data_IF_226198432309
#
_entry.id   IF_226198432309
#
_cell.length_a   1.000
_cell.length_b   1.000
_cell.length_c   1.000
_cell.angle_alpha   90.00
_cell.angle_beta   90.00
_cell.angle_gamma   90.00
#
_symmetry.space_group_name_H-M   'P 1'
#
loop_
_entity.id
_entity.type
_entity.pdbx_description
1 polymer ?
#
# COMPACT_ATOMS: atom_id res chain seq x y z
N UNK A 1 4.69 -20.91 -47.04
CA UNK A 1 4.89 -21.85 -46.31
C UNK A 1 4.95 -20.95 -44.72
N UNK A 2 4.56 -21.00 -43.93
CA UNK A 2 4.13 -20.22 -42.91
C UNK A 2 4.54 -20.38 -41.74
N UNK A 3 5.64 -20.58 -41.31
CA UNK A 3 5.55 -20.51 -39.77
C UNK A 3 5.55 -19.84 -38.72
N UNK A 4 4.17 -20.25 -38.24
CA UNK A 4 3.45 -19.96 -36.92
C UNK A 4 4.16 -20.00 -35.95
N UNK A 5 4.78 -19.54 -34.96
CA UNK A 5 5.34 -19.26 -33.73
C UNK A 5 4.36 -19.96 -32.83
N UNK A 6 4.74 -20.82 -31.64
CA UNK A 6 3.57 -21.43 -30.71
C UNK A 6 3.04 -20.41 -29.68
N UNK A 7 1.96 -20.15 -29.32
CA UNK A 7 0.80 -19.88 -28.50
C UNK A 7 1.56 -19.10 -27.53
N UNK A 8 1.97 -17.63 -27.33
CA UNK A 8 1.77 -17.02 -26.82
C UNK A 8 0.29 -16.37 -26.41
N UNK A 9 -0.31 -17.60 -25.32
CA UNK A 9 -1.90 -17.15 -25.05
C UNK A 9 -2.05 -16.01 -23.87
N UNK A 10 -2.53 -14.73 -23.50
CA UNK A 10 -2.29 -13.89 -22.70
C UNK A 10 -2.91 -14.81 -21.73
N UNK A 11 -3.12 -14.47 -20.54
CA UNK A 11 -3.70 -14.63 -19.60
C UNK A 11 -5.05 -14.17 -19.82
N UNK A 12 -6.49 -15.06 -19.75
CA UNK A 12 -7.57 -14.65 -20.01
C UNK A 12 -7.77 -13.67 -19.02
N UNK A 13 -8.78 -11.99 -19.28
CA UNK A 13 -8.75 -11.05 -18.71
C UNK A 13 -9.78 -10.97 -17.58
N UNK A 14 -10.66 -12.14 -17.65
CA UNK A 14 -11.35 -13.23 -16.07
C UNK A 14 -10.02 -13.11 -14.91
N UNK A 15 -9.24 -13.60 -14.96
CA UNK A 15 -8.64 -14.00 -14.35
C UNK A 15 -7.43 -12.57 -13.37
N UNK A 16 -7.32 -11.50 -13.97
CA UNK A 16 -6.60 -10.27 -12.93
C UNK A 16 -7.53 -9.83 -12.01
N UNK A 17 -6.62 -8.81 -11.05
CA UNK A 17 -7.76 -7.96 -10.10
C UNK A 17 -7.75 -6.85 -10.47
N UNK A 18 -8.38 -6.11 -11.13
CA UNK A 18 -8.58 -5.25 -11.87
C UNK A 18 -8.40 -3.82 -11.04
N UNK A 19 -9.07 -4.03 -9.68
CA UNK A 19 -9.51 -3.05 -8.77
C UNK A 19 -7.78 -2.55 -8.11
N UNK A 20 -6.44 -4.00 -8.04
CA UNK A 20 -5.51 -3.57 -7.99
C UNK A 20 -4.83 -2.70 -8.66
N UNK A 21 -4.64 -3.79 -9.88
CA UNK A 21 -3.70 -2.92 -10.86
C UNK A 21 -3.92 -1.13 -11.39
N UNK A 22 -5.78 -0.91 -11.38
CA UNK A 22 -5.92 0.45 -11.22
C UNK A 22 -5.14 1.33 -10.50
N UNK A 23 -5.37 0.50 -8.92
CA UNK A 23 -4.76 1.52 -7.81
C UNK A 23 -2.66 1.41 -7.72
N UNK A 24 -2.01 0.87 -8.72
CA UNK A 24 -1.23 0.23 -8.44
C UNK A 24 -0.20 1.74 -9.33
N UNK A 25 -0.09 2.57 -8.73
CA UNK A 25 -0.16 4.31 -9.45
C UNK A 25 1.41 4.74 -7.96
N UNK A 26 2.75 5.29 -8.52
CA UNK A 26 3.57 5.97 -7.45
C UNK A 26 2.17 6.87 -6.24
N UNK A 27 1.45 6.95 -6.39
CA UNK A 27 0.41 7.78 -5.15
C UNK A 27 -0.09 6.88 -4.66
N UNK A 28 -0.22 5.27 -4.73
CA UNK A 28 -0.93 4.35 -4.16
C UNK A 28 -0.70 4.81 -2.76
N UNK A 29 0.31 5.12 -1.78
CA UNK A 29 0.00 5.20 -0.69
C UNK A 29 -0.51 6.63 -0.01
N UNK A 30 -0.11 7.47 -0.99
CA UNK A 30 -0.62 8.82 -0.79
C UNK A 30 -2.10 8.99 -0.81
N UNK A 31 -2.67 8.07 -1.60
CA UNK A 31 -4.11 8.68 -1.96
C UNK A 31 -4.78 7.15 -1.55
N UNK A 32 -3.99 6.24 -0.38
CA UNK A 32 -5.01 5.45 0.49
C UNK A 32 -5.83 5.94 1.45
N UNK A 33 -6.85 5.45 1.35
CA UNK A 33 -8.05 5.95 2.35
C UNK A 33 -7.75 6.18 3.59
N UNK A 34 -7.70 4.91 4.40
CA UNK A 34 -6.61 5.26 5.93
C UNK A 34 -5.61 6.01 6.16
N UNK A 35 -4.62 6.19 5.42
CA UNK A 35 -3.39 7.20 5.23
C UNK A 35 -4.15 8.74 5.65
N UNK A 36 -4.90 8.68 4.55
CA UNK A 36 -5.67 10.29 4.42
C UNK A 36 -6.35 10.70 5.40
N UNK A 37 -7.49 9.58 6.01
CA UNK A 37 -8.32 9.78 6.99
C UNK A 37 -8.03 9.42 8.31
N UNK A 38 -6.71 9.16 8.97
CA UNK A 38 -5.49 8.48 10.04
C UNK A 38 -6.90 7.44 10.75
N UNK A 39 -7.45 6.41 9.95
CA UNK A 39 -7.58 5.46 10.91
C UNK A 39 -7.03 3.85 10.44
N UNK A 40 -7.26 3.31 11.27
CA UNK A 40 -7.29 1.66 11.47
C UNK A 40 -7.61 1.22 10.57
N UNK A 41 -7.17 0.18 9.45
CA UNK A 41 -8.19 -0.99 8.36
C UNK A 41 -9.08 -1.66 9.04
N UNK A 42 -9.26 -1.93 10.46
CA UNK A 42 -10.25 -2.44 11.38
C UNK A 42 -11.42 -0.94 11.32
N UNK A 43 -11.14 -0.17 11.21
CA UNK A 43 -12.16 1.11 11.23
C UNK A 43 -14.03 0.42 11.02
N UNK A 44 -14.28 0.63 12.10
CA UNK A 44 -16.34 0.18 11.96
C UNK A 44 -16.92 1.22 10.83
N UNK A 45 -17.80 1.09 10.44
CA UNK A 45 -19.00 2.06 9.62
C UNK A 45 -19.08 2.79 10.17
N UNK A 46 -18.98 3.20 11.30
CA UNK A 46 -19.72 3.95 12.47
C UNK A 46 -18.65 4.73 12.83
N UNK A 47 -17.03 4.50 13.25
CA UNK A 47 -16.06 5.28 12.97
C UNK A 47 -15.94 6.43 11.45
N UNK A 48 -15.63 5.22 10.60
CA UNK A 48 -15.78 6.47 9.49
C UNK A 48 -16.91 7.30 9.14
N UNK A 49 -17.90 6.60 9.41
CA UNK A 49 -19.34 7.78 9.91
C UNK A 49 -18.55 9.09 10.67
N UNK A 50 -18.32 8.77 11.88
CA UNK A 50 -17.85 9.73 12.93
C UNK A 50 -16.65 10.86 12.42
N UNK A 51 -16.03 10.13 11.56
CA UNK A 51 -14.96 10.61 11.32
C UNK A 51 -15.45 11.50 9.63
N UNK A 52 -16.35 11.51 8.80
CA UNK A 52 -16.72 12.01 8.07
C UNK A 52 -17.51 13.33 8.43
N UNK A 53 -18.18 12.97 9.36
CA UNK A 53 -18.91 13.91 10.19
C UNK A 53 -18.08 15.50 11.00
N UNK A 54 -17.12 14.84 11.66
CA UNK A 54 -16.20 15.50 12.01
C UNK A 54 -15.03 16.58 11.17
N UNK A 55 -15.13 15.79 9.83
CA UNK A 55 -14.43 16.56 8.99
C UNK A 55 -15.16 17.82 8.08
N UNK A 56 -16.72 16.94 8.18
CA UNK A 56 -17.38 18.16 7.70
C UNK A 56 -18.16 19.68 8.84
N UNK A 57 -17.54 19.24 9.93
CA UNK A 57 -17.45 19.96 10.96
C UNK A 57 -16.32 20.85 11.05
N UNK A 58 -15.46 20.35 10.91
CA UNK A 58 -14.09 21.04 10.65
C UNK A 58 -14.08 22.03 9.44
N UNK A 59 -14.59 21.63 8.63
CA UNK A 59 -14.39 22.59 7.26
C UNK A 59 -16.01 23.46 7.09
N UNK A 60 -16.93 23.40 7.92
CA UNK A 60 -18.27 24.41 8.42
C UNK A 60 -17.82 25.33 8.96
N UNK A 61 -17.17 25.01 10.41
CA UNK A 61 -16.86 25.95 11.54
C UNK A 61 -15.18 26.30 11.75
N UNK A 62 -14.61 25.28 11.18
CA UNK A 62 -13.34 25.34 11.88
C UNK A 62 -12.19 25.99 10.74
N UNK A 63 -11.21 26.88 11.61
CA UNK A 63 -10.38 27.66 11.21
C UNK A 63 -8.85 26.67 11.67
N UNK A 64 -8.67 25.32 11.46
CA UNK A 64 -7.61 24.51 11.62
C UNK A 64 -7.68 23.34 10.86
N UNK A 65 -6.76 23.04 10.09
CA UNK A 65 -6.79 21.60 9.65
C UNK A 65 -5.99 20.91 10.98
N UNK A 66 -7.01 19.46 11.08
CA UNK A 66 -6.51 18.31 11.93
C UNK A 66 -5.17 18.37 11.79
N UNK A 67 -4.47 19.06 13.20
CA UNK A 67 -2.92 18.44 13.55
C UNK A 67 -2.73 16.93 13.09
N UNK A 68 -2.75 16.12 12.88
CA UNK A 68 -2.64 14.52 12.26
C UNK A 68 -1.37 14.13 12.29
N UNK A 69 -0.35 13.75 13.43
CA UNK A 69 0.77 12.88 13.28
C UNK A 69 0.27 11.51 13.22
N UNK A 70 -1.05 11.44 12.12
CA UNK A 70 -1.23 9.93 11.78
C UNK A 70 0.24 8.54 11.66
N UNK A 71 -0.18 7.94 11.17
CA UNK A 71 0.87 6.91 10.62
C UNK A 71 1.75 7.71 9.16
N UNK A 72 2.60 7.16 9.11
CA UNK A 72 3.32 8.24 8.15
C UNK A 72 2.32 9.34 7.60
N UNK A 73 2.20 10.52 8.72
CA UNK A 73 1.85 11.84 8.06
C UNK A 73 2.18 12.26 6.69
N UNK A 74 0.96 12.76 5.91
CA UNK A 74 1.19 13.50 4.19
C UNK A 74 1.59 14.89 4.85
N UNK A 75 2.77 15.22 3.97
CA UNK A 75 3.26 16.83 4.11
C UNK A 75 2.96 16.94 2.03
N UNK A 76 2.40 18.08 1.73
CA UNK A 76 1.49 18.68 2.57
C UNK A 76 0.30 17.75 3.46
N UNK A 77 -0.53 18.40 4.20
CA UNK A 77 -1.87 17.67 4.57
C UNK A 77 -3.31 17.37 3.55
N UNK A 78 -3.51 16.53 3.99
CA UNK A 78 -4.51 16.09 2.66
C UNK A 78 -5.71 17.57 2.59
N UNK A 79 -5.90 17.72 1.47
CA UNK A 79 -6.88 19.20 1.36
C UNK A 79 -8.46 18.21 1.45
N UNK A 80 -9.76 18.97 1.53
CA UNK A 80 -10.79 18.70 1.58
C UNK A 80 -11.26 17.92 0.17
N UNK A 81 -10.78 17.83 -0.74
CA UNK A 81 -11.35 16.62 -2.23
C UNK A 81 -10.52 15.59 -1.69
N UNK A 82 -9.30 15.71 -1.40
CA UNK A 82 -7.98 14.27 -1.25
C UNK A 82 -9.12 13.00 0.32
N UNK A 83 -9.82 13.86 1.07
CA UNK A 83 -10.83 13.60 2.42
C UNK A 83 -12.33 13.00 1.75
N UNK A 84 -12.73 13.76 0.68
CA UNK A 84 -13.87 13.25 0.59
C UNK A 84 -13.58 11.99 -0.67
N UNK A 85 -12.34 12.04 -1.40
CA UNK A 85 -12.06 11.12 -2.67
C UNK A 85 -11.94 9.48 -1.62
N UNK A 86 -11.19 9.79 -0.59
CA UNK A 86 -10.94 8.71 0.66
C UNK A 86 -12.52 8.27 1.47
N UNK A 87 -12.77 9.14 1.69
CA UNK A 87 -14.63 8.49 2.07
C UNK A 87 -15.10 7.41 1.12
N UNK A 88 -15.19 7.95 -0.13
CA UNK A 88 -15.44 7.35 -1.31
C UNK A 88 -15.01 6.07 -1.57
N UNK A 89 -13.55 6.25 -1.33
CA UNK A 89 -13.22 4.77 -2.01
C UNK A 89 -13.35 3.56 -0.30
N UNK A 90 -13.53 4.24 0.42
CA UNK A 90 -14.30 3.04 1.37
C UNK A 90 -15.80 2.61 1.70
N UNK A 91 -16.43 3.37 0.56
CA UNK A 91 -17.45 3.33 0.80
C UNK A 91 -17.81 1.84 -0.67
N UNK A 92 -16.66 2.06 -1.34
CA UNK A 92 -16.61 0.99 -2.55
C UNK A 92 -15.69 -0.12 -1.80
N UNK A 93 -16.16 -1.22 -1.30
CA UNK A 93 -15.52 -2.68 -0.72
C UNK A 93 -14.55 -2.75 -1.78
N UNK A 94 -14.22 -2.96 -3.26
CA UNK A 94 -13.21 -3.47 -3.81
C UNK A 94 -12.02 -2.68 -3.89
N UNK A 95 -12.29 -1.05 -3.66
CA UNK A 95 -11.28 -0.20 -3.48
C UNK A 95 -10.84 -0.24 -2.15
N UNK A 96 -12.15 -0.40 -1.16
CA UNK A 96 -11.59 -0.66 0.42
C UNK A 96 -10.57 -1.41 0.78
N UNK A 97 -10.99 -3.06 0.17
CA UNK A 97 -10.11 -4.10 0.35
C UNK A 97 -8.63 -3.89 -0.64
N UNK A 98 -8.06 -3.02 -1.42
CA UNK A 98 -7.29 -2.90 -2.10
C UNK A 98 -6.31 -1.99 -1.00
N UNK A 99 -7.29 -0.46 -0.35
CA UNK A 99 -6.59 -0.28 0.94
C UNK A 99 -6.48 -0.74 1.90
N UNK A 100 -7.01 -1.28 2.11
CA UNK A 100 -6.95 -2.40 3.54
C UNK A 100 -5.55 -3.16 3.50
N UNK A 101 -5.44 -3.63 2.41
CA UNK A 101 -3.63 -5.02 1.50
C UNK A 101 -2.58 -3.80 1.94
N UNK A 102 -3.27 -2.58 0.98
CA UNK A 102 -1.76 -1.24 1.51
C UNK A 102 -1.90 -0.66 2.25
N UNK A 103 -2.11 -1.20 3.59
CA UNK A 103 -2.12 -0.34 4.90
C UNK A 103 -1.59 -0.87 5.94
N UNK A 104 -1.86 -0.66 7.37
CA UNK A 104 -1.12 -1.55 8.17
C UNK A 104 -2.10 -2.00 9.08
N UNK A 105 -2.05 -3.79 9.05
CA UNK A 105 -3.17 -4.66 9.71
C UNK A 105 -2.71 -4.46 11.21
N UNK A 106 -3.58 -4.80 12.26
CA UNK A 106 -3.62 -5.06 13.49
C UNK A 106 -2.89 -6.62 13.82
N UNK A 107 -2.01 -7.13 14.83
CA UNK A 107 -1.84 -8.33 15.18
C UNK A 107 -3.08 -9.24 14.89
N UNK A 108 -4.32 -8.66 15.41
CA UNK A 108 -5.81 -9.22 15.97
C UNK A 108 -6.48 -8.34 15.34
N UNK A 109 -7.59 -8.77 14.66
CA UNK A 109 -8.56 -7.59 13.77
C UNK A 109 -9.58 -7.07 14.90
N UNK A 110 -9.58 -6.24 14.59
CA UNK A 110 -10.78 -5.28 15.94
C UNK A 110 -9.75 -4.68 16.89
N UNK A 111 -8.58 -5.19 17.10
CA UNK A 111 -7.55 -4.74 18.16
C UNK A 111 -6.61 -4.16 17.67
N UNK A 112 -7.04 -2.94 16.56
CA UNK A 112 -5.90 -1.98 15.95
C UNK A 112 -5.86 -0.70 16.82
N UNK A 113 -6.97 -0.49 17.34
CA UNK A 113 -6.09 0.83 18.70
C UNK A 113 -5.50 0.20 20.14
N UNK A 114 -5.49 -0.90 20.05
CA UNK A 114 -4.95 -1.65 21.29
C UNK A 114 -3.31 -2.43 20.72
N UNK A 115 -3.34 -2.02 19.65
CA UNK A 115 -1.97 -2.82 19.05
C UNK A 115 -0.72 -1.39 19.22
N UNK A 116 0.34 -2.36 20.14
CA UNK A 116 1.16 -1.54 20.35
C UNK A 116 2.16 -1.25 18.91
N UNK A 117 2.11 -1.32 17.89
CA UNK A 117 3.20 -1.25 16.78
C UNK A 117 2.10 -0.18 15.87
N UNK A 118 0.84 -0.16 16.04
CA UNK A 118 -0.06 0.65 15.23
C UNK A 118 0.26 2.03 16.60
N UNK A 119 -0.37 1.76 17.60
CA UNK A 119 0.09 3.13 18.28
C UNK A 119 1.04 3.57 18.19
N UNK A 120 2.72 3.17 18.25
CA UNK A 120 3.64 3.64 18.05
C UNK A 120 4.02 4.46 16.40
N UNK A 121 3.28 3.68 15.29
CA UNK A 121 3.44 4.66 14.18
C UNK A 121 1.96 5.96 14.23
N UNK A 122 0.77 5.96 15.03
CA UNK A 122 0.13 6.66 15.51
C UNK A 122 0.44 7.96 16.57
N UNK A 123 1.88 7.86 16.60
CA UNK A 123 2.62 8.67 17.37
C UNK A 123 4.04 9.13 16.87
N UNK A 124 3.38 8.67 15.87
CA UNK A 124 5.02 8.81 14.88
C UNK A 124 6.53 8.32 14.71
N UNK A 125 6.54 7.14 15.99
CA UNK A 125 7.54 6.05 16.12
C UNK A 125 7.67 4.92 14.94
N UNK A 126 8.33 5.57 13.99
CA UNK A 126 7.91 4.71 13.19
C UNK A 126 9.46 3.54 13.10
N UNK A 127 10.12 3.88 13.89
CA UNK A 127 11.63 3.02 14.18
C UNK A 127 10.57 1.94 15.26
N UNK A 128 10.22 2.20 16.12
CA UNK A 128 9.98 1.08 17.03
C UNK A 128 9.01 0.62 16.65
N UNK A 129 7.99 0.71 15.40
CA UNK A 129 6.82 -0.10 15.01
C UNK A 129 8.03 -0.70 13.99
N UNK A 130 9.02 -0.36 13.22
CA UNK A 130 9.84 -1.18 12.58
C UNK A 130 10.46 -2.78 13.12
N UNK A 131 10.91 -2.12 14.16
CA UNK A 131 12.13 -2.76 14.97
C UNK A 131 10.66 -3.98 15.83
N UNK A 132 9.73 -3.69 16.48
CA UNK A 132 9.13 -4.58 17.05
C UNK A 132 8.70 -5.47 15.92
N UNK A 133 8.19 -5.24 14.62
CA UNK A 133 7.58 -5.99 13.42
C UNK A 133 8.98 -7.03 13.15
N UNK A 134 10.05 -6.86 13.05
CA UNK A 134 11.19 -6.86 12.64
C UNK A 134 11.49 -8.10 13.96
N UNK A 135 11.89 -7.96 14.88
CA UNK A 135 11.23 -8.98 15.90
C UNK A 135 10.33 -10.26 15.70
N UNK A 136 9.12 -9.86 15.96
CA UNK A 136 8.09 -10.91 15.47
C UNK A 136 7.86 -11.71 14.29
N UNK A 137 8.78 -11.13 12.97
CA UNK A 137 9.08 -11.78 11.88
C UNK A 137 10.05 -12.92 12.06
N UNK A 138 11.11 -12.69 13.13
CA UNK A 138 11.97 -13.69 13.32
C UNK A 138 11.75 -14.57 14.08
N UNK A 139 10.33 -14.59 14.60
CA UNK A 139 9.80 -15.31 16.08
C UNK A 139 8.63 -15.74 15.38
N UNK A 140 8.65 -15.72 14.24
CA UNK A 140 7.10 -16.77 13.53
C UNK A 140 5.90 -15.99 13.70
N UNK A 141 5.57 -14.77 13.11
CA UNK A 141 5.02 -14.05 13.34
C UNK A 141 3.51 -14.80 12.95
N UNK A 142 2.32 -14.41 13.83
CA UNK A 142 1.05 -14.73 13.60
C UNK A 142 0.68 -14.18 12.21
N UNK A 143 0.49 -15.16 11.21
CA UNK A 143 -0.23 -15.04 9.87
C UNK A 143 0.72 -14.27 8.59
N UNK A 144 2.31 -13.75 9.04
CA UNK A 144 2.94 -13.30 8.65
C UNK A 144 2.44 -11.55 8.28
N UNK A 145 1.57 -11.21 9.63
CA UNK A 145 1.58 -9.61 9.39
C UNK A 145 2.25 -8.61 9.48
N UNK A 146 3.60 -9.50 10.39
CA UNK A 146 4.64 -8.16 10.68
C UNK A 146 5.53 -8.38 9.18
N UNK A 147 5.62 -9.12 8.51
CA UNK A 147 6.20 -9.11 7.49
C UNK A 147 5.46 -8.44 6.36
N UNK A 148 4.13 -8.31 5.82
CA UNK A 148 3.30 -7.97 5.40
C UNK A 148 3.64 -6.28 5.87
N UNK A 149 3.17 -5.56 6.96
CA UNK A 149 3.18 -4.60 7.46
C UNK A 149 4.56 -3.81 7.52
N UNK A 150 5.56 -4.49 7.31
CA UNK A 150 6.86 -4.08 7.50
C UNK A 150 7.11 -3.56 5.40
N UNK A 151 6.79 -4.90 4.65
CA UNK A 151 6.62 -4.35 3.30
C UNK A 151 5.32 -3.20 2.97
N UNK A 152 4.57 -2.94 3.50
CA UNK A 152 3.90 -1.94 3.58
C UNK A 152 4.80 -0.78 4.08
N UNK A 153 5.04 -0.51 5.17
CA UNK A 153 6.02 0.66 5.22
C UNK A 153 7.11 1.37 5.05
N UNK A 154 8.06 -0.01 4.20
CA UNK A 154 9.37 0.31 3.39
C UNK A 154 8.86 0.75 2.13
N UNK A 155 7.75 0.38 1.35
CA UNK A 155 6.78 0.53 0.10
C UNK A 155 6.60 1.71 0.37
N UNK A 156 5.83 2.20 1.42
CA UNK A 156 5.35 3.75 1.30
C UNK A 156 6.71 4.45 1.67
N UNK A 157 7.27 4.60 2.32
CA UNK A 157 8.61 5.26 2.46
C UNK A 157 9.28 5.23 1.16
N UNK A 158 9.53 4.15 0.57
CA UNK A 158 10.16 4.13 -0.68
C UNK A 158 9.42 5.72 -1.79
N UNK A 159 8.12 5.17 -2.15
CA UNK A 159 7.25 6.16 -2.84
C UNK A 159 7.14 7.07 -1.88
N UNK A 160 7.39 7.72 -0.80
CA UNK A 160 7.21 9.09 -0.25
C UNK A 160 8.51 9.63 -0.82
N UNK A 161 9.62 9.29 -0.76
CA UNK A 161 10.64 9.65 -1.41
C UNK A 161 10.79 9.84 -2.65
N UNK A 162 10.59 9.06 -3.60
CA UNK A 162 10.16 9.06 -4.72
C UNK A 162 9.33 10.20 -5.13
N UNK A 163 8.83 10.43 -4.33
CA UNK A 163 7.56 12.11 -4.56
C UNK A 163 7.88 13.19 -4.02
N UNK A 164 8.60 12.91 -3.05
CA UNK A 164 8.99 14.14 -2.38
C UNK A 164 10.78 14.76 -3.30
N UNK A 165 11.64 13.48 -4.15
CA UNK A 165 12.10 14.40 -5.02
C UNK A 165 12.13 14.99 -6.20
N UNK A 166 10.70 14.95 -6.80
CA UNK A 166 10.24 15.76 -7.29
C UNK A 166 10.28 17.29 -7.35
N UNK A 167 9.74 18.02 -6.08
CA UNK A 167 9.77 18.96 -5.39
C UNK A 167 11.25 19.33 -5.15
N UNK A 168 11.82 18.41 -4.22
CA UNK A 168 13.29 18.97 -3.85
C UNK A 168 14.33 17.78 -3.86
N UNK A 169 15.58 18.24 -4.04
CA UNK A 169 16.89 17.69 -4.18
C UNK A 169 16.80 16.95 -2.63
N UNK A 170 17.10 15.57 -2.85
CA UNK A 170 17.03 14.51 -1.85
C UNK A 170 18.55 14.72 -0.93
N UNK A 171 18.77 14.55 0.15
CA UNK A 171 19.94 14.54 0.19
C UNK A 171 20.54 12.97 0.16
N UNK A 172 21.63 12.88 0.39
CA UNK A 172 22.40 11.45 0.14
C UNK A 172 21.68 10.59 1.15
N UNK A 173 21.77 10.68 2.33
CA UNK A 173 21.39 10.39 3.45
C UNK A 173 19.57 9.44 2.92
N UNK A 174 18.50 10.55 2.31
CA UNK A 174 17.42 10.47 1.89
C UNK A 174 17.52 9.10 0.72
N UNK A 175 18.67 9.66 -0.40
CA UNK A 175 18.45 8.40 -1.60
C UNK A 175 18.63 6.98 -0.99
N UNK A 176 19.79 6.88 -0.23
CA UNK A 176 20.20 5.48 0.65
C UNK A 176 18.96 4.70 1.20
N UNK A 177 18.21 5.53 2.09
CA UNK A 177 17.03 4.73 3.18
C UNK A 177 16.00 5.03 1.83
N UNK A 178 15.78 5.44 0.56
CA UNK A 178 15.01 5.23 -0.58
C UNK A 178 15.13 3.97 -1.44
N UNK A 179 16.15 3.91 -1.38
CA UNK A 179 17.08 2.77 -2.25
C UNK A 179 16.98 1.26 -1.30
N UNK A 180 16.98 1.14 0.12
CA UNK A 180 17.11 0.28 1.03
C UNK A 180 15.64 -0.24 1.24
N UNK A 181 14.63 1.20 1.24
CA UNK A 181 12.95 1.22 1.09
C UNK A 181 12.60 0.09 0.20
N UNK A 182 13.27 0.34 -0.98
CA UNK A 182 12.79 -0.39 -2.04
C UNK A 182 12.71 -1.86 -1.73
N UNK A 183 14.42 -2.10 -1.64
CA UNK A 183 15.05 -3.43 -1.60
C UNK A 183 14.15 -3.96 -0.39
N UNK A 184 13.98 -3.75 0.57
CA UNK A 184 13.53 -4.13 2.06
C UNK A 184 11.57 -4.24 1.42
N UNK A 185 11.09 -3.45 0.81
CA UNK A 185 9.42 -4.04 0.35
C UNK A 185 9.50 -5.21 -0.82
N UNK A 186 10.38 -5.09 -1.71
CA UNK A 186 10.49 -6.19 -2.85
C UNK A 186 10.70 -7.44 -2.18
N UNK A 187 11.91 -7.86 -1.22
CA UNK A 187 12.04 -9.05 -0.51
C UNK A 187 10.74 -9.61 0.43
N UNK A 188 9.92 -8.35 0.86
CA UNK A 188 8.83 -9.06 1.88
C UNK A 188 7.90 -9.35 1.25
N UNK A 189 7.37 -8.01 -0.05
CA UNK A 189 6.17 -8.64 -0.65
C UNK A 189 6.49 -9.93 -1.48
N UNK A 190 8.09 -10.43 -1.70
CA UNK A 190 8.15 -11.77 -2.40
C UNK A 190 8.07 -12.93 -1.28
N UNK A 191 8.66 -12.72 0.07
CA UNK A 191 7.98 -13.64 1.10
C UNK A 191 6.68 -13.84 1.53
N UNK A 192 5.89 -12.28 1.27
CA UNK A 192 4.34 -12.52 1.38
C UNK A 192 3.75 -13.71 0.16
N UNK A 193 4.20 -13.88 -0.85
CA UNK A 193 3.74 -14.23 -1.76
C UNK A 193 3.90 -15.91 -1.79
N UNK A 194 5.02 -16.86 -0.90
CA UNK A 194 4.76 -17.74 -0.59
C UNK A 194 3.89 -18.61 0.82
N UNK A 195 3.92 -17.60 1.39
CA UNK A 195 3.49 -17.52 3.47
C UNK A 195 1.59 -18.00 2.86
N UNK A 196 1.12 -19.02 3.08
CA UNK A 196 -0.66 -18.87 3.36
C UNK A 196 -1.46 -18.12 4.20
N UNK A 197 -0.27 -17.90 5.59
CA UNK A 197 -1.19 -17.36 6.61
C UNK A 197 -1.81 -16.45 6.49
N UNK A 198 -1.04 -15.44 5.87
CA UNK A 198 -1.47 -13.73 5.18
C UNK A 198 -2.76 -13.90 4.16
N UNK A 199 -2.93 -14.46 3.24
CA UNK A 199 -3.62 -14.91 2.09
C UNK A 199 -5.23 -15.35 2.78
N UNK A 200 -4.84 -16.42 3.81
CA UNK A 200 -6.03 -16.87 4.88
C UNK A 200 -6.90 -16.02 5.40
N UNK A 201 -5.78 -15.30 5.77
CA UNK A 201 -6.45 -13.98 6.63
C UNK A 201 -7.29 -12.58 5.74
N UNK A 202 -6.58 -12.40 4.75
CA UNK A 202 -7.25 -11.92 3.71
C UNK A 202 -8.52 -12.41 3.12
N UNK A 203 -8.64 -14.16 2.91
CA UNK A 203 -9.39 -14.57 2.53
C UNK A 203 -10.83 -14.42 3.44
N UNK A 204 -10.25 -14.22 4.84
CA UNK A 204 -11.30 -14.27 6.09
C UNK A 204 -11.85 -12.92 5.85
N UNK A 205 -11.41 -11.97 5.80
CA UNK A 205 -11.62 -10.33 5.79
C UNK A 205 -13.02 -10.35 4.47
N UNK A 206 -12.25 -10.70 3.32
CA UNK A 206 -12.80 -10.86 2.27
C UNK A 206 -14.48 -11.35 2.44
N UNK A 207 -14.64 -12.73 3.00
CA UNK A 207 -15.81 -12.51 3.47
C UNK A 207 -16.94 -12.07 4.37
N UNK A 208 -15.98 -11.64 5.26
CA UNK A 208 -16.45 -10.45 6.71
C UNK A 208 -16.79 -9.17 5.81
N UNK A 209 -16.60 -9.10 4.53
CA UNK A 209 -17.36 -7.87 3.82
C UNK A 209 -18.85 -8.04 3.32
N UNK A 210 -19.07 -9.37 3.28
CA UNK A 210 -20.18 -9.72 2.80
C UNK A 210 -20.49 -9.34 1.57
N UNK A 211 -19.97 -8.77 0.40
CA UNK A 211 -20.09 -7.98 -0.46
C UNK A 211 -20.21 -9.03 -2.11
N UNK A 212 -21.10 -9.22 -2.92
CA UNK A 212 -20.96 -10.65 -3.96
C UNK A 212 -20.34 -9.91 -5.10
N UNK A 213 -19.30 -8.95 -4.99
CA UNK A 213 -18.06 -8.41 -6.06
C UNK A 213 -16.85 -9.07 -5.03
N UNK A 214 -16.98 -9.08 -4.09
CA UNK A 214 -15.91 -9.83 -3.00
C UNK A 214 -16.07 -11.52 -3.38
N UNK A 215 -15.79 -12.44 -3.96
CA UNK A 215 -16.11 -13.65 -4.11
C UNK A 215 -15.13 -14.41 -3.07
N UNK A 216 -14.91 -15.91 -3.42
CA UNK A 216 -13.97 -16.87 -2.57
C UNK A 216 -13.08 -16.47 -3.45
N UNK A 217 -12.84 -16.15 -4.61
CA UNK A 217 -11.61 -16.07 -5.25
C UNK A 217 -10.68 -15.11 -5.41
N UNK A 218 -11.31 -14.29 -4.54
CA UNK A 218 -10.71 -12.96 -4.92
C UNK A 218 -9.18 -12.80 -4.36
N UNK A 219 -9.01 -13.50 -3.08
CA UNK A 219 -7.84 -13.64 -2.76
C UNK A 219 -6.47 -13.85 -3.47
N UNK A 220 -7.23 -15.24 -4.42
CA UNK A 220 -6.28 -15.63 -5.00
C UNK A 220 -5.77 -15.04 -6.91
N UNK A 221 -6.89 -14.15 -6.76
CA UNK A 221 -6.93 -12.91 -7.95
C UNK A 221 -5.75 -12.39 -7.83
N UNK A 222 -5.94 -11.68 -6.34
CA UNK A 222 -5.14 -10.43 -6.00
C UNK A 222 -3.97 -10.90 -5.81
N UNK A 223 -3.53 -11.98 -5.21
CA UNK A 223 -2.34 -12.74 -4.96
C UNK A 223 -1.40 -13.12 -6.54
N UNK A 224 -2.31 -12.96 -6.96
CA UNK A 224 -1.74 -13.55 -8.46
C UNK A 224 -0.97 -12.05 -9.22
N UNK A 225 -1.91 -11.13 -9.02
CA UNK A 225 -2.01 -10.19 -9.37
C UNK A 225 -0.79 -9.12 -8.60
N UNK A 226 -0.71 -9.09 -7.39
CA UNK A 226 0.50 -8.47 -6.79
C UNK A 226 1.88 -8.18 -7.45
N UNK A 227 2.39 -9.44 -8.07
CA UNK A 227 3.70 -8.82 -8.39
C UNK A 227 3.68 -7.63 -9.78
N UNK A 228 2.43 -8.27 -10.91
CA UNK A 228 2.27 -7.34 -11.76
C UNK A 228 2.01 -5.66 -11.46
N UNK A 229 1.16 -5.51 -10.29
CA UNK A 229 0.82 -4.53 -9.83
C UNK A 229 2.04 -3.63 -8.85
N UNK A 230 2.78 -4.20 -8.23
CA UNK A 230 3.62 -3.38 -7.62
C UNK A 230 5.10 -3.27 -8.62
N UNK A 231 5.37 -4.05 -9.42
CA UNK A 231 6.41 -4.02 -10.80
C UNK A 231 5.51 -2.37 -11.93
N UNK A 232 4.74 -2.36 -11.89
CA UNK A 232 3.91 -1.24 -12.52
C UNK A 232 4.16 -0.18 -12.03
N UNK A 233 4.35 0.18 -10.71
CA UNK A 233 4.77 1.57 -10.08
C UNK A 233 6.12 1.47 -11.01
N UNK A 234 6.98 0.87 -10.74
CA UNK A 234 8.16 1.05 -11.17
C UNK A 234 8.70 1.04 -12.29
N UNK A 235 7.08 0.67 -13.46
CA UNK A 235 7.51 0.98 -14.78
C UNK A 235 7.06 2.57 -15.28
N UNK A 236 6.12 2.80 -14.38
CA UNK A 236 5.50 4.39 -14.29
C UNK A 236 6.39 5.23 -13.92
N UNK A 237 7.22 5.17 -13.20
CA UNK A 237 8.56 5.76 -12.29
C UNK A 237 9.39 6.01 -13.81
N UNK A 238 9.68 4.36 -14.24
CA UNK A 238 10.84 4.81 -15.02
C UNK A 238 10.28 5.63 -16.52
N UNK A 239 8.97 5.08 -17.01
CA UNK A 239 8.67 5.87 -18.01
C UNK A 239 8.76 7.66 -17.62
N UNK A 240 7.96 7.66 -16.55
CA UNK A 240 8.03 9.35 -16.04
C UNK A 240 9.67 10.21 -15.96
N UNK A 241 10.46 9.40 -15.25
CA UNK A 241 11.93 10.01 -15.77
C UNK A 241 12.33 9.83 -17.02
N UNK A 242 11.85 9.30 -18.12
CA UNK A 242 12.32 8.75 -19.16
C UNK A 242 12.00 10.31 -20.04
N UNK A 243 10.11 10.97 -19.53
CA UNK A 243 9.95 11.56 -20.71
C UNK A 243 10.58 13.22 -19.75
N UNK A 244 11.01 13.23 -18.55
CA UNK A 244 12.02 13.98 -18.10
C UNK A 244 13.59 14.30 -18.39
N UNK A 245 13.50 13.63 -19.24
CA UNK A 245 15.39 13.06 -19.78
C UNK A 245 16.09 12.72 -18.72
N UNK A 246 15.57 12.29 -17.49
CA UNK A 246 16.38 11.73 -16.74
C UNK A 246 16.35 9.95 -16.87
N UNK A 247 17.51 9.72 -17.70
CA UNK A 247 17.95 8.38 -18.14
C UNK A 247 18.44 7.63 -17.22
N UNK A 248 19.22 8.14 -16.30
CA UNK A 248 19.65 7.38 -14.77
C UNK A 248 18.74 6.95 -13.58
N UNK A 249 18.03 8.00 -13.48
CA UNK A 249 16.34 7.19 -12.39
C UNK A 249 15.23 6.50 -13.20
N UNK A 250 14.99 6.59 -15.06
CA UNK A 250 14.83 5.72 -15.72
C UNK A 250 15.50 4.03 -15.26
N UNK A 251 16.64 3.97 -15.72
CA UNK A 251 17.91 2.27 -15.48
C UNK A 251 17.76 2.51 -14.25
N UNK A 252 17.36 3.12 -13.00
CA UNK A 252 17.29 2.62 -11.76
C UNK A 252 16.55 2.23 -11.45
N UNK A 253 14.96 2.25 -12.20
CA UNK A 253 13.68 1.65 -12.45
C UNK A 253 13.84 0.60 -12.53
N UNK A 254 14.20 0.42 -13.87
CA UNK A 254 14.12 -0.98 -14.60
C UNK A 254 15.20 -1.59 -14.03
N UNK A 255 15.86 -1.40 -13.26
CA UNK A 255 16.91 -2.85 -12.18
C UNK A 255 16.64 -3.06 -11.54
N UNK A 256 15.93 -2.42 -10.14
CA UNK A 256 14.92 -2.41 -9.23
C UNK A 256 13.50 -3.16 -9.72
N UNK A 257 12.72 -3.23 -10.62
CA UNK A 257 12.42 -4.35 -11.15
C UNK A 257 12.25 -5.34 -11.54
N UNK A 258 13.79 -5.66 -12.37
CA UNK A 258 14.99 -6.94 -12.95
C UNK A 258 15.10 -7.46 -11.76
N UNK A 259 15.59 -6.80 -10.86
CA UNK A 259 16.05 -7.53 -9.28
C UNK A 259 15.32 -8.09 -7.91
N UNK A 260 13.78 -7.35 -8.25
CA UNK A 260 12.70 -7.65 -7.78
C UNK A 260 12.63 -9.01 -7.17
N UNK A 261 12.93 -9.79 -7.96
CA UNK A 261 13.04 -10.96 -7.94
C UNK A 261 11.17 -11.81 -8.53
N UNK A 262 10.61 -10.64 -9.03
CA UNK A 262 9.19 -11.76 -9.55
C UNK A 262 9.38 -11.75 -11.05
N UNK A 263 8.69 -12.85 -11.47
CA UNK A 263 8.82 -12.81 -12.94
C UNK A 263 8.25 -12.12 -13.70
N UNK A 264 8.96 -11.53 -14.98
CA UNK A 264 8.34 -9.90 -15.23
C UNK A 264 8.13 -10.54 -16.71
#
# INVERSE_FOLDING_TARGET
MNDALPGYSPASATDACDSLLEAATPELYRLNAFRVLELPTDATAREIARRADMLTMIEKYGNGKPKGRGPLGLTPSPDENALRAALQRLHDPERRLVDEFFWFWPAKLGKGKTDPCLLALAAGDVQLAYDTWSCAEMNGSESNVSTHNIAVLTHALALDHELSSRETELSEKNLRQRDSAWTSAFQRWKELLEYEGFWSRLSARIRDFGDPRLTAGTARRFRRSLPVAILTINAQLAVQAAERGDKSEAERHVHIARTSGFDA
#
